data_IF_018430512341
#
_entry.id   IF_018430512341
#
_cell.length_a   1.000
_cell.length_b   1.000
_cell.length_c   1.000
_cell.angle_alpha   90.00
_cell.angle_beta   90.00
_cell.angle_gamma   90.00
#
_symmetry.space_group_name_H-M   'P 1'
#
loop_
_entity.id
_entity.type
_entity.pdbx_description
1 polymer ?
#
# COMPACT_ATOMS: atom_id res chain seq x y z
N UNK A 1 11.76 13.60 -10.87
CA UNK A 1 11.12 12.73 -9.71
C UNK A 1 10.78 11.52 -10.26
N UNK A 2 10.92 10.59 -9.42
CA UNK A 2 10.42 8.85 -9.95
C UNK A 2 8.83 9.47 -9.47
N UNK A 3 8.26 8.58 -10.38
CA UNK A 3 6.71 8.21 -10.59
C UNK A 3 6.43 7.23 -8.79
N UNK A 4 5.32 7.90 -8.33
CA UNK A 4 5.11 7.07 -6.76
C UNK A 4 3.90 6.79 -6.92
N UNK A 5 3.03 5.40 -7.12
CA UNK A 5 1.84 5.20 -6.87
C UNK A 5 0.81 5.33 -5.84
N UNK A 6 0.01 5.71 -5.35
CA UNK A 6 -0.90 5.89 -4.28
C UNK A 6 -2.24 5.03 -4.21
N UNK A 7 -2.40 4.04 -3.28
CA UNK A 7 -3.16 2.89 -3.31
C UNK A 7 -4.16 3.22 -2.17
N UNK A 8 -5.30 3.43 -2.84
CA UNK A 8 -6.73 3.37 -1.76
C UNK A 8 -7.11 2.22 -1.33
N UNK A 9 -8.00 1.98 0.08
CA UNK A 9 -8.42 0.68 -0.37
C UNK A 9 -7.08 -0.27 -0.48
N UNK A 10 -5.86 -0.27 0.31
CA UNK A 10 -5.22 -1.25 0.22
C UNK A 10 -4.97 -2.48 0.88
N UNK A 11 -5.40 -2.93 1.79
CA UNK A 11 -6.40 -3.64 2.49
C UNK A 11 -6.90 -4.59 1.93
N UNK A 12 -7.42 -4.00 1.09
CA UNK A 12 -8.76 -4.65 0.39
C UNK A 12 -8.40 -5.85 -0.71
N UNK A 13 -9.06 -6.77 -0.83
CA UNK A 13 -7.46 -7.90 -2.18
C UNK A 13 -7.62 -7.67 -3.15
N UNK A 14 -8.16 -6.26 -3.67
CA UNK A 14 -7.69 -6.36 -4.48
C UNK A 14 -6.31 -5.08 -4.31
N UNK A 15 -6.60 -4.79 -3.75
CA UNK A 15 -5.75 -3.18 -3.12
C UNK A 15 -4.39 -3.75 -2.72
N UNK A 16 -4.45 -4.88 -1.92
CA UNK A 16 -3.12 -5.41 -1.72
C UNK A 16 -2.43 -6.97 -2.74
N UNK A 17 -3.14 -7.09 -3.94
CA UNK A 17 -3.07 -7.87 -4.79
C UNK A 17 -2.36 -6.91 -5.89
N UNK A 18 -2.89 -5.92 -5.87
CA UNK A 18 -1.94 -4.61 -6.84
C UNK A 18 -0.69 -3.85 -6.25
N UNK A 19 -0.83 -3.97 -4.85
CA UNK A 19 0.50 -3.33 -4.20
C UNK A 19 1.46 -4.11 -4.68
N UNK A 20 1.28 -5.59 -3.91
CA UNK A 20 2.21 -6.54 -4.73
C UNK A 20 2.75 -6.50 -5.57
N UNK A 21 2.24 -6.79 -6.52
CA UNK A 21 2.51 -6.43 -7.99
C UNK A 21 3.26 -5.21 -8.38
N UNK A 22 2.68 -4.24 -7.86
CA UNK A 22 3.67 -2.64 -8.45
C UNK A 22 5.19 -2.99 -7.65
N UNK A 23 4.53 -3.55 -6.56
CA UNK A 23 5.84 -3.59 -5.65
C UNK A 23 7.18 -4.28 -6.13
N UNK A 24 6.58 -6.02 -6.97
CA UNK A 24 7.22 -6.39 -7.44
C UNK A 24 8.07 -5.94 -8.70
N UNK A 25 7.24 -5.33 -9.37
CA UNK A 25 7.47 -4.76 -10.80
C UNK A 25 8.74 -3.36 -10.62
N UNK A 26 9.25 -3.13 -8.85
CA UNK A 26 10.39 -2.21 -9.00
C UNK A 26 9.32 -0.80 -8.86
N UNK A 27 8.29 -0.57 -8.62
CA UNK A 27 7.84 0.59 -8.28
C UNK A 27 7.68 1.17 -6.72
N UNK A 28 7.78 2.47 -6.88
CA UNK A 28 7.39 2.84 -5.46
C UNK A 28 5.99 3.13 -4.67
N UNK A 29 5.66 2.85 -3.94
CA UNK A 29 4.44 2.80 -3.86
C UNK A 29 3.78 3.32 -2.34
N UNK A 30 2.85 3.38 -2.28
CA UNK A 30 2.45 4.50 -0.86
C UNK A 30 0.95 3.82 -0.39
N UNK A 31 0.33 3.27 0.62
CA UNK A 31 -0.50 2.83 0.58
C UNK A 31 -1.59 3.56 2.00
N UNK A 32 -3.04 3.70 1.21
CA UNK A 32 -3.82 4.53 2.66
C UNK A 32 -4.69 3.18 3.10
N UNK A 33 -5.26 3.13 3.65
CA UNK A 33 -6.44 2.23 4.58
C UNK A 33 -6.70 2.84 5.58
N UNK A 34 -8.03 2.19 6.10
CA UNK A 34 -8.85 2.25 7.06
C UNK A 34 -8.21 1.13 8.24
N UNK A 35 -7.62 0.21 8.56
CA UNK A 35 -7.44 -0.86 9.26
C UNK A 35 -5.88 -0.57 9.30
N UNK A 36 -5.33 0.22 10.81
CA UNK A 36 -4.28 0.07 10.96
C UNK A 36 -3.74 -0.90 11.19
N UNK A 37 -3.26 -2.11 11.76
CA UNK A 37 -3.11 -3.53 11.91
C UNK A 37 -2.98 -4.22 10.51
N UNK A 38 -3.39 -4.05 9.70
CA UNK A 38 -3.81 -4.60 8.32
C UNK A 38 -2.44 -4.24 7.35
N UNK A 39 -3.14 -2.45 7.59
CA UNK A 39 -2.14 -1.63 6.66
C UNK A 39 -0.85 -1.61 7.33
N UNK A 40 -0.52 -1.69 8.60
CA UNK A 40 0.83 -1.56 8.95
C UNK A 40 1.70 -2.89 8.44
N UNK A 41 0.94 -4.46 8.62
CA UNK A 41 1.44 -5.72 8.57
C UNK A 41 1.42 -5.89 6.76
N UNK A 42 0.90 -5.14 5.97
CA UNK A 42 1.28 -5.33 4.17
C UNK A 42 2.41 -3.97 4.13
N UNK A 43 2.26 -3.05 4.61
CA UNK A 43 3.20 -2.22 4.09
C UNK A 43 4.83 -2.71 4.73
N UNK A 44 4.92 -2.90 5.79
CA UNK A 44 6.14 -3.50 6.32
C UNK A 44 6.91 -4.59 5.56
N UNK A 45 5.25 -5.59 5.42
CA UNK A 45 5.89 -6.75 4.40
C UNK A 45 6.33 -6.40 2.88
N UNK A 46 6.01 -5.28 2.40
CA UNK A 46 6.39 -4.44 0.57
C UNK A 46 7.51 -3.61 1.20
N UNK A 47 7.70 -3.07 2.56
CA UNK A 47 9.07 -2.24 2.53
C UNK A 47 8.88 -0.95 1.93
N UNK A 48 7.18 -0.25 2.49
CA UNK A 48 6.45 1.07 1.58
C UNK A 48 6.00 1.40 2.81
N UNK A 49 5.80 2.61 2.77
CA UNK A 49 4.62 3.92 3.67
C UNK A 49 3.86 3.79 3.30
N UNK A 50 2.84 4.24 4.37
CA UNK A 50 1.27 3.99 4.44
C UNK A 50 0.97 5.30 4.86
N UNK A 51 -0.56 5.40 5.04
CA UNK A 51 -1.20 6.57 5.83
C UNK A 51 -2.54 6.21 6.25
N UNK A 52 -2.95 6.17 7.71
CA UNK A 52 -4.16 5.59 8.10
C UNK A 52 -5.19 6.24 7.99
N UNK A 53 -6.26 6.40 7.09
CA UNK A 53 -7.31 6.94 6.80
C UNK A 53 -8.63 7.08 7.72
N UNK A 54 -8.82 8.45 8.05
CA UNK A 54 -9.81 8.43 9.46
C UNK A 54 -10.98 9.16 9.21
N UNK A 55 -11.43 8.99 7.42
CA UNK A 55 -12.68 9.33 7.18
C UNK A 55 -13.71 8.47 6.78
#
# INVERSE_FOLDING_TARGET
MSEKYVIFGATGSIGSSLAEQLKNSGNNIHLVGRNESELSSISEKLGCSHTLQMF
#
